data_IF_285809649541
#
_entry.id   IF_285809649541
#
_cell.length_a   1.000
_cell.length_b   1.000
_cell.length_c   1.000
_cell.angle_alpha   90.00
_cell.angle_beta   90.00
_cell.angle_gamma   90.00
#
_symmetry.space_group_name_H-M   'P 1'
#
loop_
_entity.id
_entity.type
_entity.pdbx_description
1 polymer ?
#
# COMPACT_ATOMS: atom_id res chain seq x y z
N UNK A 1 46.79 -1.76 10.53
CA UNK A 1 46.59 -2.07 12.01
C UNK A 1 45.37 -2.88 11.71
N UNK A 2 45.16 -4.28 11.72
CA UNK A 2 44.08 -5.26 12.13
C UNK A 2 43.70 -4.81 13.28
N UNK A 3 42.37 -4.62 13.80
CA UNK A 3 41.62 -5.01 15.22
C UNK A 3 41.43 -6.36 15.55
N UNK A 4 42.48 -7.18 16.24
CA UNK A 4 42.13 -8.29 17.15
C UNK A 4 40.96 -8.72 17.15
N UNK A 5 40.31 -9.44 16.95
CA UNK A 5 38.87 -10.31 17.28
C UNK A 5 39.01 -10.47 19.14
N UNK A 6 38.41 -9.67 19.65
CA UNK A 6 38.18 -10.67 21.22
C UNK A 6 36.93 -11.48 21.38
N UNK A 7 37.84 -12.74 21.75
CA UNK A 7 36.42 -13.74 22.20
C UNK A 7 35.46 -13.38 23.24
N UNK A 8 35.89 -12.56 24.07
CA UNK A 8 35.40 -12.14 25.00
C UNK A 8 33.99 -11.17 24.97
N UNK A 9 34.43 -10.20 24.06
CA UNK A 9 33.48 -9.02 23.00
C UNK A 9 32.84 -9.99 22.62
N UNK A 10 33.27 -10.37 21.55
CA UNK A 10 32.17 -11.64 20.93
C UNK A 10 31.13 -12.40 21.78
N UNK A 11 31.13 -12.76 22.71
CA UNK A 11 30.33 -14.10 23.88
C UNK A 11 29.66 -12.25 24.22
N UNK A 12 29.83 -11.41 24.74
CA UNK A 12 29.38 -10.28 25.58
C UNK A 12 28.03 -10.01 24.26
N UNK A 13 28.49 -9.90 22.82
CA UNK A 13 27.27 -9.32 22.44
C UNK A 13 26.29 -10.28 21.86
N UNK A 14 26.54 -11.65 22.23
CA UNK A 14 25.66 -12.52 22.05
C UNK A 14 24.72 -12.76 23.03
N UNK A 15 24.84 -12.06 24.25
CA UNK A 15 24.05 -12.17 26.14
C UNK A 15 23.43 -10.56 25.84
N UNK A 16 24.01 -9.71 25.13
CA UNK A 16 23.23 -8.44 25.21
C UNK A 16 21.43 -8.52 24.22
N UNK A 17 20.71 -8.29 24.68
CA UNK A 17 19.42 -8.25 23.69
C UNK A 17 19.42 -6.60 23.45
N UNK A 18 18.93 -6.31 22.28
CA UNK A 18 18.58 -5.47 21.86
C UNK A 18 16.97 -5.24 21.82
N UNK A 19 16.10 -4.05 21.29
CA UNK A 19 15.03 -4.26 21.01
C UNK A 19 15.27 -3.92 19.46
N UNK A 20 14.17 -4.39 18.52
CA UNK A 20 14.16 -3.80 17.48
C UNK A 20 14.05 -2.49 16.56
N UNK A 21 14.32 -1.53 15.65
CA UNK A 21 14.09 -0.40 15.56
C UNK A 21 12.69 -0.17 15.62
N UNK A 22 11.91 -1.13 14.94
CA UNK A 22 10.06 -1.16 14.67
C UNK A 22 9.65 -0.87 16.15
N UNK A 23 10.10 -1.12 17.38
CA UNK A 23 9.75 -1.24 18.81
C UNK A 23 8.80 -0.15 19.20
N UNK A 24 8.50 1.19 18.62
CA UNK A 24 8.10 2.31 18.43
C UNK A 24 6.41 1.56 17.46
N UNK A 25 6.29 0.76 16.72
CA UNK A 25 5.65 0.54 15.93
C UNK A 25 4.55 -0.74 16.00
N UNK A 26 5.25 -1.63 17.58
CA UNK A 26 4.70 -2.72 18.37
C UNK A 26 5.40 -3.86 18.35
N UNK A 27 6.75 -3.98 17.90
CA UNK A 27 7.42 -5.05 17.73
C UNK A 27 8.06 -5.32 19.01
N UNK A 28 7.53 -6.56 19.46
CA UNK A 28 8.12 -7.09 21.19
C UNK A 28 9.41 -7.53 21.36
N UNK A 29 9.70 -7.80 19.97
CA UNK A 29 11.52 -8.37 19.61
C UNK A 29 12.47 -7.65 20.41
N UNK A 30 13.09 -8.25 20.86
CA UNK A 30 14.45 -8.46 21.88
C UNK A 30 15.24 -9.49 21.66
N UNK A 31 16.33 -9.08 20.69
CA UNK A 31 16.97 -10.21 20.43
C UNK A 31 18.62 -9.96 20.19
N UNK A 32 19.26 -10.70 20.14
CA UNK A 32 20.86 -10.36 20.27
C UNK A 32 21.27 -10.11 19.10
N UNK A 33 22.67 -9.37 18.95
CA UNK A 33 22.47 -8.12 17.44
C UNK A 33 22.62 -9.38 16.33
N UNK A 34 23.58 -10.63 16.59
CA UNK A 34 23.55 -11.67 15.21
C UNK A 34 22.34 -11.94 14.37
N UNK A 35 21.24 -11.82 15.43
CA UNK A 35 19.48 -12.33 15.45
C UNK A 35 18.72 -11.10 14.60
N UNK A 36 19.10 -9.72 14.98
CA UNK A 36 18.57 -8.47 14.78
C UNK A 36 18.65 -8.22 13.58
N UNK A 37 19.42 -8.30 12.58
CA UNK A 37 19.38 -8.38 11.17
C UNK A 37 18.53 -8.86 10.47
N UNK A 38 18.53 -10.14 10.32
CA UNK A 38 17.64 -11.09 9.71
C UNK A 38 16.12 -10.73 10.15
N UNK A 39 15.83 -10.45 11.42
CA UNK A 39 14.76 -10.18 12.09
C UNK A 39 14.01 -8.83 11.51
N UNK A 40 14.76 -7.50 11.74
CA UNK A 40 14.72 -6.55 10.88
C UNK A 40 14.48 -6.49 9.44
N UNK A 41 15.08 -7.27 8.75
CA UNK A 41 14.98 -7.74 7.42
C UNK A 41 12.93 -8.47 7.09
N UNK A 42 12.55 -8.47 7.88
CA UNK A 42 11.64 -9.50 8.01
C UNK A 42 10.22 -9.06 8.88
N UNK A 43 10.43 -8.00 9.11
CA UNK A 43 9.59 -7.53 10.63
C UNK A 43 8.40 -7.34 10.32
N UNK A 44 7.45 -8.02 10.71
CA UNK A 44 5.96 -7.51 9.93
C UNK A 44 5.34 -6.04 10.48
N UNK A 45 6.42 -5.62 11.89
CA UNK A 45 6.02 -4.55 12.47
C UNK A 45 6.96 -2.85 11.71
N UNK A 46 7.09 -3.52 10.59
CA UNK A 46 7.64 -2.07 9.43
C UNK A 46 6.95 -1.09 9.30
N UNK A 47 7.37 -0.21 9.56
CA UNK A 47 5.83 0.84 9.02
C UNK A 47 5.58 1.06 7.51
N UNK A 48 4.61 1.24 6.86
CA UNK A 48 4.17 1.78 5.97
C UNK A 48 4.32 3.56 6.36
N UNK A 49 4.61 4.58 5.28
CA UNK A 49 4.99 5.82 4.98
C UNK A 49 3.63 6.85 4.59
N UNK A 50 3.13 7.98 4.71
CA UNK A 50 2.29 8.54 4.28
C UNK A 50 2.73 9.69 2.97
N UNK A 51 2.45 9.20 1.80
CA UNK A 51 2.82 9.44 0.80
C UNK A 51 2.53 11.24 0.25
N UNK A 52 1.45 12.02 1.32
CA UNK A 52 2.16 13.39 1.26
C UNK A 52 3.42 13.92 2.00
N UNK A 53 3.65 14.43 0.34
CA UNK A 53 5.05 15.62 0.65
C UNK A 53 5.07 16.16 2.15
N UNK A 54 6.51 16.14 3.11
CA UNK A 54 6.45 16.89 4.01
C UNK A 54 5.15 16.45 5.02
N UNK A 55 4.41 15.16 4.76
CA UNK A 55 3.69 14.67 5.87
C UNK A 55 4.62 14.48 7.55
N UNK A 56 5.39 13.43 7.00
CA UNK A 56 6.60 12.49 7.71
C UNK A 56 5.77 11.76 8.74
N UNK A 57 4.48 10.85 8.66
CA UNK A 57 3.64 10.17 8.86
C UNK A 57 4.13 8.90 8.78
N UNK A 58 4.51 7.78 9.91
CA UNK A 58 5.02 6.79 9.76
C UNK A 58 4.57 5.81 10.75
N UNK A 59 3.81 4.79 10.33
CA UNK A 59 3.13 3.33 11.22
C UNK A 59 2.37 2.35 10.49
N UNK A 60 2.14 1.68 11.01
CA UNK A 60 1.27 0.14 10.74
C UNK A 60 0.83 0.88 10.04
N UNK A 61 0.16 -0.10 8.59
CA UNK A 61 -0.71 0.19 7.71
C UNK A 61 -2.22 0.69 7.92
N UNK A 62 -2.98 -0.25 8.64
CA UNK A 62 -4.26 0.34 9.84
C UNK A 62 -4.12 1.66 9.93
N UNK A 63 -2.80 1.71 10.87
CA UNK A 63 -2.65 3.38 11.01
C UNK A 63 -2.74 5.01 10.12
N UNK A 64 -1.87 3.98 9.47
CA UNK A 64 -1.59 5.22 7.64
C UNK A 64 -3.19 5.15 7.20
N UNK A 65 -3.74 4.07 7.40
CA UNK A 65 -5.17 4.08 6.49
C UNK A 65 -6.07 5.30 7.44
N UNK A 66 -5.94 5.44 8.63
CA UNK A 66 -6.42 6.02 9.59
C UNK A 66 -6.15 7.21 9.15
N UNK A 67 -4.97 7.20 9.55
CA UNK A 67 -4.13 8.97 9.38
C UNK A 67 -3.96 9.71 7.77
N UNK A 68 -4.85 9.05 6.45
CA UNK A 68 -5.21 9.66 5.67
C UNK A 68 -6.51 9.66 5.39
N UNK A 69 -7.06 9.05 6.05
CA UNK A 69 -9.00 9.55 5.75
C UNK A 69 -8.75 11.15 7.48
N UNK A 70 -8.22 11.12 7.90
CA UNK A 70 -8.43 12.09 9.35
C UNK A 70 -7.61 13.35 8.81
N UNK A 71 -6.37 13.07 8.28
CA UNK A 71 -5.57 13.99 8.11
C UNK A 71 -5.18 14.58 7.16
N UNK A 72 -5.42 13.71 5.72
CA UNK A 72 -5.46 14.28 4.45
C UNK A 72 -7.07 14.09 3.88
N UNK A 73 -7.89 14.09 4.75
CA UNK A 73 -9.49 13.63 3.88
C UNK A 73 -10.06 12.92 2.42
N UNK A 74 -9.16 11.70 2.77
CA UNK A 74 -9.14 10.95 1.75
C UNK A 74 -10.53 10.07 1.98
N UNK A 75 -11.00 9.49 0.79
CA UNK A 75 -12.00 8.90 0.79
C UNK A 75 -11.28 7.33 1.56
N UNK A 76 -12.75 6.63 2.23
CA UNK A 76 -12.44 5.17 2.58
C UNK A 76 -13.85 4.77 2.17
N UNK A 77 -13.86 3.43 1.23
CA UNK A 77 -14.11 2.60 1.01
C UNK A 77 -14.05 1.19 1.20
N UNK A 78 -15.33 0.23 2.10
CA UNK A 78 -15.09 -1.24 1.95
C UNK A 78 -15.44 -1.91 0.59
N UNK A 79 -14.52 -2.98 0.64
CA UNK A 79 -14.91 -3.87 -0.62
C UNK A 79 -14.51 -5.38 -0.39
N UNK A 80 -15.02 -6.59 -1.07
CA UNK A 80 -14.75 -7.42 -1.08
C UNK A 80 -14.26 -8.17 -2.57
N UNK A 81 -13.57 -9.14 -2.73
CA UNK A 81 -12.81 -10.19 -3.78
C UNK A 81 -14.38 -10.20 -4.12
N UNK A 82 -13.71 -10.17 -5.77
CA UNK A 82 -14.83 -10.59 -6.78
C UNK A 82 -15.78 -9.57 -7.10
N UNK A 83 -16.34 -8.90 -6.19
CA UNK A 83 -17.44 -8.00 -6.24
C UNK A 83 -16.99 -6.54 -6.52
N UNK A 84 -18.31 -6.03 -7.44
CA UNK A 84 -17.88 -4.92 -8.08
C UNK A 84 -18.13 -3.44 -7.12
N UNK A 85 -16.93 -2.56 -7.25
CA UNK A 85 -17.10 -1.22 -6.43
C UNK A 85 -17.11 -0.31 -7.29
N UNK A 86 -17.45 0.80 -6.87
CA UNK A 86 -17.37 2.11 -7.72
C UNK A 86 -16.58 2.92 -7.00
N UNK A 87 -15.65 3.15 -7.46
CA UNK A 87 -14.58 4.27 -7.11
C UNK A 87 -14.69 5.45 -7.79
N UNK A 88 -14.10 6.71 -6.25
CA UNK A 88 -14.15 7.88 -7.37
C UNK A 88 -12.78 8.22 -7.66
N UNK A 89 -12.71 8.52 -9.39
CA UNK A 89 -11.62 8.50 -10.01
C UNK A 89 -10.79 9.88 -9.59
N UNK A 90 -11.33 10.99 -8.88
CA UNK A 90 -10.60 12.59 -8.84
C UNK A 90 -10.39 12.78 -7.45
N UNK A 91 -10.50 11.95 -6.62
CA UNK A 91 -10.40 11.78 -4.96
C UNK A 91 -9.62 10.53 -4.55
N UNK A 92 -8.59 10.38 -3.75
CA UNK A 92 -7.86 9.70 -3.70
C UNK A 92 -8.46 8.85 -2.29
N UNK A 93 -8.49 7.53 -2.10
CA UNK A 93 -9.53 6.96 -1.69
C UNK A 93 -8.94 5.37 -1.23
N UNK A 94 -8.71 5.19 0.03
CA UNK A 94 -8.62 3.90 0.66
C UNK A 94 -9.40 3.03 0.46
N UNK A 95 -9.30 1.90 -0.15
CA UNK A 95 -10.21 0.47 -0.46
C UNK A 95 -9.56 0.02 0.53
N UNK A 96 -10.82 -0.58 1.79
CA UNK A 96 -10.01 -1.84 2.50
C UNK A 96 -11.14 -3.05 2.13
N UNK A 97 -10.14 -3.95 2.47
CA UNK A 97 -10.85 -5.39 2.05
C UNK A 97 -11.46 -6.44 2.87
N UNK A 98 -11.93 -7.25 3.10
CA UNK A 98 -12.81 -7.98 4.03
C UNK A 98 -11.43 -8.83 4.93
N UNK A 99 -10.32 -9.21 4.22
CA UNK A 99 -9.30 -9.38 5.67
C UNK A 99 -8.90 -8.70 5.92
N UNK A 100 -8.93 -7.18 5.92
CA UNK A 100 -8.16 -6.18 6.55
C UNK A 100 -7.25 -5.36 5.49
N UNK A 101 -6.67 -6.23 4.29
CA UNK A 101 -5.76 -5.43 3.92
C UNK A 101 -6.46 -4.07 2.95
N UNK A 102 -5.16 -3.14 2.65
CA UNK A 102 -5.54 -2.36 2.42
C UNK A 102 -4.95 -2.09 0.76
N UNK A 103 -5.78 -1.44 0.39
CA UNK A 103 -5.65 -1.01 -1.21
C UNK A 103 -5.79 0.71 -1.58
N UNK A 104 -4.92 0.90 -2.06
CA UNK A 104 -5.06 2.98 -3.33
C UNK A 104 -5.52 2.51 -4.36
N UNK A 105 -6.64 3.44 -5.23
CA UNK A 105 -6.51 3.27 -6.63
C UNK A 105 -5.83 4.69 -6.63
N UNK A 106 -4.75 4.95 -7.88
CA UNK A 106 -4.28 6.21 -8.12
C UNK A 106 -4.99 6.14 -9.46
N UNK A 107 -5.19 7.39 -9.81
CA UNK A 107 -6.05 7.48 -11.03
C UNK A 107 -4.97 8.73 -11.70
N UNK A 108 -4.19 8.58 -12.99
CA UNK A 108 -3.71 9.93 -13.53
C UNK A 108 -4.12 10.23 -14.93
N UNK A 109 -4.68 11.41 -14.86
CA UNK A 109 -5.04 12.01 -16.29
C UNK A 109 -3.84 12.11 -17.55
N UNK A 110 -4.47 11.63 -18.24
CA UNK A 110 -3.13 11.55 -19.45
C UNK A 110 -3.79 12.56 -20.22
N UNK A 111 -2.28 13.60 -20.69
CA UNK A 111 -2.07 14.50 -21.32
C UNK A 111 -2.11 13.95 -22.88
N UNK A 112 -2.97 13.81 -23.77
CA UNK A 112 -2.63 13.32 -25.20
C UNK A 112 -4.03 13.33 -25.91
N UNK A 113 -3.85 13.08 -27.03
CA UNK A 113 -5.10 13.50 -28.23
C UNK A 113 -5.77 11.93 -28.54
N UNK A 114 -6.69 12.16 -27.69
CA UNK A 114 -7.95 11.22 -27.33
C UNK A 114 -8.46 10.79 -25.50
N UNK A 115 -8.04 11.76 -24.90
CA UNK A 115 -8.54 11.73 -23.09
C UNK A 115 -8.66 10.20 -22.77
N UNK A 116 -7.68 10.05 -21.49
CA UNK A 116 -7.95 8.81 -21.14
C UNK A 116 -7.06 9.15 -19.38
N UNK A 117 -7.67 8.28 -18.40
CA UNK A 117 -7.08 7.66 -17.44
C UNK A 117 -6.72 6.79 -16.80
N UNK A 118 -5.23 6.70 -16.61
CA UNK A 118 -4.77 5.88 -16.39
C UNK A 118 -4.88 5.45 -14.95
N UNK A 119 -5.24 4.39 -14.54
CA UNK A 119 -5.34 3.74 -13.55
C UNK A 119 -4.55 2.82 -13.41
N UNK A 120 -4.01 2.57 -11.31
CA UNK A 120 -3.15 1.71 -10.81
C UNK A 120 -3.27 1.62 -9.71
N UNK A 121 -3.40 0.26 -9.03
CA UNK A 121 -3.91 -0.02 -7.60
C UNK A 121 -2.28 -0.83 -7.10
N UNK A 122 -2.48 -0.45 -5.90
CA UNK A 122 -1.09 -0.86 -5.19
C UNK A 122 -2.07 -1.47 -3.58
N UNK A 123 -1.01 -2.14 -3.07
CA UNK A 123 -1.62 -2.91 -1.63
C UNK A 123 -0.80 -2.13 -1.03
N UNK A 124 -1.28 -1.32 0.16
CA UNK A 124 -0.31 -0.99 1.11
C UNK A 124 -0.06 -1.56 2.11
N UNK A 125 1.48 -2.21 2.32
CA UNK A 125 1.66 -2.67 3.59
C UNK A 125 3.28 -2.70 3.57
N UNK A 126 3.72 -3.32 4.23
CA UNK A 126 5.01 -3.27 4.49
C UNK A 126 6.10 -4.08 3.63
N UNK A 127 6.94 -3.59 3.55
CA UNK A 127 7.98 -4.30 2.15
C UNK A 127 8.35 -5.60 2.15
N UNK A 128 8.93 -6.09 3.67
CA UNK A 128 8.96 -7.70 4.02
C UNK A 128 8.33 -7.93 4.93
N UNK A 129 7.11 -8.47 4.28
CA UNK A 129 5.68 -9.22 5.90
C UNK A 129 5.53 -10.70 4.87
N UNK A 130 5.49 -11.55 5.70
CA UNK A 130 4.71 -12.99 5.44
C UNK A 130 3.57 -12.43 4.32
N UNK A 131 3.81 -12.89 2.99
CA UNK A 131 2.78 -13.26 1.82
C UNK A 131 2.78 -12.02 1.04
N UNK A 132 4.23 -11.67 0.61
CA UNK A 132 4.78 -10.98 -0.59
C UNK A 132 4.37 -11.51 -1.95
N UNK A 133 4.23 -12.39 -1.69
CA UNK A 133 4.16 -13.36 -2.84
C UNK A 133 2.81 -12.95 -3.05
N UNK A 134 1.88 -13.08 -2.42
CA UNK A 134 0.57 -12.97 -2.29
C UNK A 134 0.51 -12.10 -3.79
N UNK A 135 0.01 -12.78 -5.34
CA UNK A 135 -0.55 -11.71 -6.15
C UNK A 135 -2.00 -11.36 -6.24
N UNK A 136 -2.42 -10.10 -6.42
CA UNK A 136 -3.86 -9.29 -6.37
C UNK A 136 -3.69 -9.31 -7.92
N UNK A 137 -4.76 -9.22 -8.50
CA UNK A 137 -5.12 -8.49 -9.61
C UNK A 137 -6.33 -7.17 -9.71
N UNK A 138 -6.76 -6.41 -10.01
CA UNK A 138 -8.31 -5.67 -10.41
C UNK A 138 -8.29 -5.64 -11.32
N UNK A 139 -10.22 -5.59 -12.03
CA UNK A 139 -10.24 -5.64 -13.35
C UNK A 139 -11.36 -4.33 -12.91
N UNK A 140 -11.04 -3.42 -14.31
CA UNK A 140 -11.86 -2.20 -14.39
C UNK A 140 -12.75 -2.57 -15.42
N UNK A 141 -14.28 -2.44 -14.82
CA UNK A 141 -15.09 -2.56 -16.05
C UNK A 141 -15.72 -1.06 -16.53
N UNK A 142 -15.75 -0.77 -17.55
CA UNK A 142 -16.81 0.43 -18.40
C UNK A 142 -18.39 0.14 -18.00
N UNK A 143 -18.84 1.54 -17.92
CA UNK A 143 -20.12 1.70 -17.83
C UNK A 143 -20.97 0.47 -19.10
N UNK A 144 -20.47 0.60 -20.19
CA UNK A 144 -20.64 0.11 -21.19
C UNK A 144 -20.62 -1.33 -21.15
N UNK A 145 -19.70 -1.79 -20.30
CA UNK A 145 -19.35 -3.49 -20.37
C UNK A 145 -18.60 -3.80 -21.62
N UNK A 146 -17.97 -2.70 -22.43
CA UNK A 146 -17.33 -2.60 -23.90
C UNK A 146 -15.93 -2.99 -23.50
N UNK A 147 -14.87 -2.74 -22.55
CA UNK A 147 -13.96 -2.86 -22.37
C UNK A 147 -14.09 -3.67 -20.71
N UNK A 148 -13.27 -4.70 -20.57
CA UNK A 148 -12.80 -5.13 -19.13
C UNK A 148 -11.00 -5.11 -19.22
N UNK A 149 -10.55 -4.80 -18.33
CA UNK A 149 -9.31 -4.44 -18.62
C UNK A 149 -8.59 -4.88 -17.37
N UNK A 150 -7.46 -5.69 -17.08
CA UNK A 150 -6.96 -6.40 -15.46
C UNK A 150 -5.65 -5.72 -15.66
N UNK A 151 -5.16 -5.87 -14.45
CA UNK A 151 -3.81 -5.45 -13.99
C UNK A 151 -3.34 -6.31 -12.50
N UNK A 152 -1.65 -6.42 -12.49
CA UNK A 152 -1.46 -7.01 -11.31
C UNK A 152 -1.58 -5.69 -10.54
N UNK A 153 -1.71 -5.74 -9.19
CA UNK A 153 -1.04 -4.83 -7.70
C UNK A 153 0.45 -4.86 -6.99
N UNK A 154 0.85 -4.00 -7.29
CA UNK A 154 2.29 -4.19 -6.61
C UNK A 154 2.24 -3.69 -5.00
N UNK A 155 2.12 -4.60 -3.65
CA UNK A 155 3.08 -4.55 -2.48
C UNK A 155 4.01 -3.22 -2.58
N UNK A 156 3.25 -2.01 -1.58
CA UNK A 156 4.61 -1.09 -1.18
C UNK A 156 4.04 -0.32 -0.24
N UNK A 157 5.73 -0.10 1.11
CA UNK A 157 5.59 0.62 2.13
C UNK A 157 4.92 2.03 2.15
N UNK A 158 5.14 2.44 0.59
CA UNK A 158 5.27 4.26 0.35
C UNK A 158 6.33 4.66 0.86
N UNK A 159 7.30 4.14 1.14
CA UNK A 159 8.95 4.80 1.75
C UNK A 159 9.07 5.47 0.57
N UNK A 160 8.89 5.28 -0.81
CA UNK A 160 9.38 6.37 -1.76
C UNK A 160 8.57 7.15 -2.44
N UNK A 161 7.13 7.20 -1.74
CA UNK A 161 6.13 7.99 -2.02
C UNK A 161 5.52 6.88 -3.38
N UNK A 162 4.38 7.49 -3.68
CA UNK A 162 3.69 6.89 -5.07
C UNK A 162 4.05 6.79 -6.43
N UNK A 163 4.83 7.07 -6.83
CA UNK A 163 5.58 7.17 -8.01
C UNK A 163 6.66 6.25 -8.53
N UNK A 164 6.88 5.68 -7.29
CA UNK A 164 7.78 4.11 -7.54
C UNK A 164 6.73 3.13 -7.39
N UNK A 165 6.10 3.11 -6.63
CA UNK A 165 5.14 1.64 -6.71
C UNK A 165 4.31 1.14 -7.55
N UNK A 166 4.09 1.92 -8.54
CA UNK A 166 3.04 1.93 -9.81
C UNK A 166 3.67 1.60 -11.11
N UNK A 167 3.98 0.52 -11.70
CA UNK A 167 4.71 -0.32 -12.87
C UNK A 167 3.37 -1.17 -13.91
N UNK A 168 2.72 -1.85 -13.09
CA UNK A 168 1.35 -2.44 -14.11
C UNK A 168 0.01 -0.80 -13.78
N UNK A 169 -0.74 -0.83 -15.04
CA UNK A 169 -1.33 0.31 -15.08
C UNK A 169 -2.44 -0.11 -16.07
N UNK A 170 -3.66 0.09 -16.01
CA UNK A 170 -5.09 0.36 -17.20
C UNK A 170 -5.09 1.57 -17.76
N UNK A 171 -5.26 2.04 -18.90
CA UNK A 171 -5.63 3.33 -19.43
C UNK A 171 -6.88 2.82 -19.95
N UNK A 172 -8.14 3.72 -19.10
CA UNK A 172 -9.39 3.56 -19.51
C UNK A 172 -9.81 5.21 -20.29
N UNK A 173 -10.51 5.22 -21.47
CA UNK A 173 -10.95 6.29 -22.29
C UNK A 173 -11.90 7.15 -21.29
N UNK A 174 -11.71 8.49 -21.08
CA UNK A 174 -12.24 9.47 -20.07
C UNK A 174 -13.88 9.35 -20.82
N UNK A 175 -14.56 9.20 -21.74
CA UNK A 175 -15.94 8.98 -22.12
C UNK A 175 -16.48 7.66 -21.52
N UNK A 176 -16.10 6.66 -21.29
CA UNK A 176 -15.98 5.18 -20.44
C UNK A 176 -16.26 5.32 -19.06
N UNK A 177 -16.17 6.52 -18.13
CA UNK A 177 -16.25 6.67 -16.73
C UNK A 177 -17.59 6.92 -16.81
N UNK A 178 -17.72 6.24 -15.28
CA UNK A 178 -19.39 6.84 -15.37
C UNK A 178 -19.44 7.93 -14.25
N UNK A 179 -20.47 8.90 -15.29
CA UNK A 179 -20.88 10.26 -14.38
C UNK A 179 -21.89 9.49 -13.17
N UNK A 180 -21.53 10.87 -12.02
CA UNK A 180 -22.02 11.11 -11.10
C UNK A 180 -23.19 10.54 -10.53
N UNK A 181 -24.41 10.96 -11.75
CA UNK A 181 -25.78 11.05 -12.62
C UNK A 181 -26.02 9.68 -12.83
N UNK A 182 -25.32 8.46 -13.12
CA UNK A 182 -25.52 7.33 -14.01
C UNK A 182 -25.51 6.03 -12.22
N UNK A 183 -24.46 6.06 -11.25
CA UNK A 183 -24.43 5.70 -9.81
C UNK A 183 -25.92 6.00 -9.15
N UNK A 184 -26.91 7.06 -9.43
CA UNK A 184 -28.00 7.11 -8.86
C UNK A 184 -29.28 6.19 -9.17
N UNK A 185 -28.84 5.85 -10.46
CA UNK A 185 -29.87 5.10 -10.71
C UNK A 185 -30.14 3.82 -11.07
N UNK A 186 -28.87 3.17 -10.65
CA UNK A 186 -28.93 1.64 -10.57
C UNK A 186 -28.86 1.55 -8.97
N UNK A 187 -29.04 2.15 -8.09
CA UNK A 187 -29.60 1.84 -6.51
C UNK A 187 -31.25 2.17 -6.40
N UNK A 188 -31.71 2.23 -7.41
CA UNK A 188 -33.37 2.14 -7.42
C UNK A 188 -33.53 1.34 -8.45
N UNK A 189 -33.05 -0.44 -9.14
CA UNK A 189 -33.49 -1.21 -9.57
C UNK A 189 -33.12 -2.10 -8.58
#
# INVERSE_FOLDING_TARGET
MELARSRAIGHLLRCIRFACKNRRYGCPSFLPRQDMDEHELSCDHEPCFCPILRCGFAGAADSLARHLTARHGWGRLRVAYGEAAVVPVQSPTILRADDGRIFHLSCTRERGGGGGTAMSMVCIRPDHVAGAEEEFTYEVRTACQRLQMQAAVEGTSLRYGMKDAVQARVTVPDDMLLRQGDVRRRSRQ
#
